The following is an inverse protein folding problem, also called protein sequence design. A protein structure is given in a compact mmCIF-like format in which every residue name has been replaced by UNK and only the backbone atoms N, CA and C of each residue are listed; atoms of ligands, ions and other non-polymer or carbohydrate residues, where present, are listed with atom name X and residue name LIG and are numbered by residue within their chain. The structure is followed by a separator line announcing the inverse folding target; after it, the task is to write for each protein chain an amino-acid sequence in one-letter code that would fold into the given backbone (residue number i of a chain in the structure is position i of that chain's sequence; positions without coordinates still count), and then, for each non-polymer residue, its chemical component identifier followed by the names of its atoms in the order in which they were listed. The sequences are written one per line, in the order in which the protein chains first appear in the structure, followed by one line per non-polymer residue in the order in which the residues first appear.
data_IF_036520336304
#
_entry.id   IF_036520336304
#
_cell.length_a   1.000
_cell.length_b   1.000
_cell.length_c   1.000
_cell.angle_alpha   90.00
_cell.angle_beta   90.00
_cell.angle_gamma   90.00
#
_symmetry.space_group_name_H-M   'P 1'
#
loop_
_entity.id
_entity.type
_entity.pdbx_description
1 polymer ?
#
# COMPACT_ATOMS: atom_id res chain seq x y z
N UNK A 1 8.81 12.79 -2.78
CA UNK A 1 8.57 11.46 -1.94
C UNK A 1 8.59 10.24 -2.64
N UNK A 2 8.83 9.51 -1.65
CA UNK A 2 9.01 7.87 -2.18
C UNK A 2 7.61 7.34 -2.64
N UNK A 3 7.87 7.01 -3.66
CA UNK A 3 6.06 6.07 -4.11
C UNK A 3 6.12 4.43 -4.04
N UNK A 4 5.40 3.66 -3.68
CA UNK A 4 5.17 2.74 -3.09
C UNK A 4 4.32 1.69 -4.07
N UNK A 5 4.29 0.62 -4.48
CA UNK A 5 3.26 -0.16 -4.80
C UNK A 5 3.21 -1.23 -3.91
N UNK A 6 1.75 -1.40 -3.83
CA UNK A 6 1.55 -2.64 -2.44
C UNK A 6 0.01 -3.48 -2.64
N UNK A 7 0.35 -4.70 -2.59
CA UNK A 7 0.23 -5.65 -3.14
C UNK A 7 -0.62 -6.15 -1.93
N UNK A 8 -2.51 -6.42 -1.58
CA UNK A 8 -2.67 -6.70 -0.36
C UNK A 8 -3.37 -7.72 -0.49
N UNK A 9 -3.19 -9.08 0.49
CA UNK A 9 -3.65 -10.55 0.38
C UNK A 9 -4.78 -10.31 1.53
N UNK A 10 -6.03 -10.82 1.05
CA UNK A 10 -7.13 -11.40 2.74
C UNK A 10 -6.34 -12.42 3.11
N UNK A 11 -6.62 -12.32 4.54
CA UNK A 11 -6.34 -13.33 5.69
C UNK A 11 -7.83 -14.44 5.70
N UNK A 12 -7.70 -15.08 6.06
CA UNK A 12 -9.00 -16.00 6.79
C UNK A 12 -10.35 -15.18 7.37
N UNK A 13 -9.32 -13.98 8.20
CA UNK A 13 -10.50 -13.41 8.78
C UNK A 13 -11.34 -12.15 7.75
N UNK A 14 -10.04 -11.66 7.14
CA UNK A 14 -10.55 -10.70 6.05
C UNK A 14 -11.06 -11.23 4.88
N UNK A 15 -11.16 -11.97 4.66
CA UNK A 15 -12.37 -12.55 3.18
C UNK A 15 -13.66 -13.28 3.55
N UNK A 16 -13.87 -13.51 5.14
CA UNK A 16 -14.91 -14.12 5.49
C UNK A 16 -15.69 -12.54 5.88
N UNK A 17 -15.08 -11.27 5.91
CA UNK A 17 -15.72 -10.14 6.50
C UNK A 17 -15.59 -9.01 5.55
N UNK A 18 -15.21 -9.46 4.15
CA UNK A 18 -15.04 -8.56 3.26
C UNK A 18 -15.97 -7.39 2.87
N UNK A 19 -17.15 -7.56 3.29
CA UNK A 19 -18.36 -6.82 2.81
C UNK A 19 -17.72 -5.55 3.90
N UNK A 20 -17.06 -5.52 4.72
CA UNK A 20 -17.04 -4.36 5.75
C UNK A 20 -15.40 -3.87 4.72
N UNK A 21 -14.55 -4.34 4.06
CA UNK A 21 -13.49 -3.92 3.08
C UNK A 21 -13.80 -2.68 2.41
N UNK A 22 -14.42 -2.34 1.72
CA UNK A 22 -14.79 -0.79 1.72
C UNK A 22 -14.47 0.12 2.97
N UNK A 23 -15.06 -0.24 3.71
CA UNK A 23 -15.06 0.87 4.55
C UNK A 23 -13.54 0.63 5.89
N UNK A 24 -13.03 -0.20 5.56
CA UNK A 24 -11.62 -0.53 6.40
C UNK A 24 -10.59 0.08 5.53
N UNK A 25 -10.94 0.28 3.87
CA UNK A 25 -9.69 0.59 3.09
C UNK A 25 -10.27 2.44 3.47
N UNK A 26 -11.63 2.64 3.72
CA UNK A 26 -11.64 4.44 4.03
C UNK A 26 -10.41 4.73 4.97
N UNK A 27 -11.17 4.15 6.12
CA UNK A 27 -10.39 4.65 7.32
C UNK A 27 -9.09 3.94 7.65
N UNK A 28 -8.27 3.47 6.60
CA UNK A 28 -7.15 3.28 6.30
C UNK A 28 -6.42 4.13 5.97
N UNK A 29 -7.07 4.82 4.62
CA UNK A 29 -6.84 6.53 4.21
C UNK A 29 -6.65 7.54 4.93
N UNK A 30 -7.41 7.21 5.96
CA UNK A 30 -7.26 8.75 7.24
C UNK A 30 -6.05 8.53 7.82
N UNK A 31 -5.98 7.19 8.53
CA UNK A 31 -5.43 7.01 9.23
C UNK A 31 -3.87 6.83 8.54
N UNK A 32 -3.39 6.43 7.26
CA UNK A 32 -2.25 6.86 6.79
C UNK A 32 -2.03 8.18 6.59
N UNK A 33 -2.79 8.84 6.33
CA UNK A 33 -2.39 10.74 6.23
C UNK A 33 -2.07 11.13 7.04
N UNK A 34 -2.74 10.72 8.38
CA UNK A 34 -2.23 10.89 9.65
C UNK A 34 -1.02 11.03 9.82
N UNK A 35 0.00 9.81 9.15
CA UNK A 35 1.40 9.37 9.13
C UNK A 35 2.30 9.84 7.94
N UNK A 36 2.03 11.16 7.51
CA UNK A 36 2.27 11.48 6.27
C UNK A 36 2.37 10.55 4.93
N UNK A 37 1.19 9.53 5.14
CA UNK A 37 1.26 9.26 4.04
C UNK A 37 0.08 8.99 2.69
N UNK A 38 0.26 9.48 1.63
CA UNK A 38 -0.90 9.91 0.87
C UNK A 38 -1.27 8.40 -0.02
N UNK A 39 -2.65 8.11 -0.16
CA UNK A 39 -3.29 6.71 -0.70
C UNK A 39 -3.29 7.33 -2.10
N UNK A 40 -2.40 7.12 -3.01
CA UNK A 40 -3.05 7.98 -4.70
C UNK A 40 -4.09 7.30 -5.56
N UNK A 41 -3.80 5.38 -5.30
CA UNK A 41 -5.20 5.01 -6.02
C UNK A 41 -4.95 3.79 -5.34
N UNK A 42 -6.05 3.41 -5.23
CA UNK A 42 -6.37 1.86 -4.60
C UNK A 42 -7.58 0.83 -5.37
N UNK A 43 -7.44 -0.49 -5.80
CA UNK A 43 -8.05 -0.94 -6.16
C UNK A 43 -7.88 -2.45 -5.90
N UNK A 44 -10.00 -2.89 -6.62
CA UNK A 44 -9.87 -4.36 -5.85
C UNK A 44 -9.17 -5.25 -6.76
N UNK A 45 -8.35 -6.33 -6.75
CA UNK A 45 -8.63 -6.80 -7.89
C UNK A 45 -9.01 -8.43 -7.48
N UNK A 46 -8.87 -9.21 -8.77
CA UNK A 46 -8.70 -10.25 -8.64
C UNK A 46 -7.93 -11.66 -8.99
N UNK A 47 -7.57 -11.94 -8.44
CA UNK A 47 -6.14 -13.22 -8.68
C UNK A 47 -5.45 -13.60 -8.09
N UNK A 48 -4.10 -12.89 -7.72
CA UNK A 48 -3.21 -13.62 -6.78
C UNK A 48 -3.27 -12.66 -5.63
N UNK A 49 -3.40 -11.25 -5.98
CA UNK A 49 -4.06 -10.25 -4.84
C UNK A 49 -4.95 -9.88 -5.20
N UNK A 50 -5.83 -9.45 -3.70
CA UNK A 50 -6.58 -8.66 -3.64
C UNK A 50 -6.97 -7.59 -4.16
N UNK A 51 -6.27 -6.77 -3.27
CA UNK A 51 -6.26 -5.26 -3.47
C UNK A 51 -4.47 -4.20 -3.77
N UNK A 52 -4.52 -3.45 -4.66
CA UNK A 52 -3.10 -2.95 -5.14
C UNK A 52 -3.66 -1.80 -4.94
N UNK A 53 -2.59 -1.46 -4.19
CA UNK A 53 -2.30 0.32 -3.34
C UNK A 53 -1.33 1.17 -4.36
N UNK A 54 -1.27 2.25 -4.64
CA UNK A 54 -0.07 3.32 -4.57
C UNK A 54 -0.25 4.03 -3.98
N UNK A 55 0.89 4.22 -3.30
CA UNK A 55 1.21 5.53 -1.87
C UNK A 55 2.55 6.10 -1.97
N UNK A 56 2.39 7.65 -1.49
CA UNK A 56 3.62 8.14 -1.31
C UNK A 56 3.80 8.48 -0.04
N UNK A 57 5.13 8.35 0.13
CA UNK A 57 5.26 8.95 1.54
C UNK A 57 6.90 8.11 2.03
N UNK A 58 7.24 8.41 3.10
CA UNK A 58 8.92 8.56 3.58
C UNK A 58 8.43 7.04 3.97
N UNK A 59 9.66 5.96 3.74
CA UNK A 59 9.67 4.50 3.87
C UNK A 59 9.26 4.22 5.52
N UNK A 60 9.61 4.93 6.35
CA UNK A 60 9.25 4.46 7.62
C UNK A 60 7.87 4.69 8.18
N UNK A 61 7.09 6.22 7.37
CA UNK A 61 5.96 6.26 7.51
C UNK A 61 5.08 4.89 7.03
N UNK A 62 5.62 4.92 5.62
CA UNK A 62 4.60 3.67 4.83
C UNK A 62 4.45 2.26 5.39
N UNK A 63 6.10 1.78 6.22
CA UNK A 63 6.09 0.81 7.25
C UNK A 63 5.30 0.76 8.18
N UNK A 64 5.12 1.83 8.84
CA UNK A 64 4.69 1.97 10.32
C UNK A 64 2.59 1.72 9.58
N UNK A 65 2.78 2.45 8.65
CA UNK A 65 1.13 2.06 8.35
C UNK A 65 0.69 1.05 7.96
N UNK A 66 1.48 0.26 7.31
CA UNK A 66 1.31 -1.24 7.02
C UNK A 66 1.14 -2.22 8.31
N UNK A 67 2.17 -2.16 8.78
CA UNK A 67 2.09 -2.47 10.35
C UNK A 67 1.30 -2.77 11.01
N UNK A 68 0.72 -1.56 11.07
CA UNK A 68 -0.79 -1.00 11.89
C UNK A 68 -2.02 -1.22 11.24
N UNK A 69 -2.10 -1.47 10.10
CA UNK A 69 -2.95 -2.19 9.10
C UNK A 69 -2.89 -3.80 9.20
N UNK A 70 -1.60 -4.31 8.91
CA UNK A 70 -1.55 -5.89 9.30
C UNK A 70 -1.90 -6.72 11.25
N UNK A 71 -2.00 -5.43 11.43
CA UNK A 71 -2.29 -6.00 13.24
C UNK A 71 -4.17 -6.06 13.54
N UNK A 72 -4.71 -5.31 12.46
CA UNK A 72 -5.95 -5.54 11.91
C UNK A 72 -6.53 -7.03 12.08
N UNK A 73 -5.22 -7.92 11.53
CA UNK A 73 -5.18 -9.17 11.22
C UNK A 73 -6.03 -9.46 9.89
N UNK A 74 -6.77 -8.32 9.34
CA UNK A 74 -7.67 -8.52 8.02
C UNK A 74 -7.11 -8.64 6.31
N UNK A 75 -5.83 -8.42 6.48
CA UNK A 75 -5.03 -7.88 5.08
C UNK A 75 -3.15 -8.71 5.48
N UNK A 76 -2.78 -8.68 4.87
CA UNK A 76 -1.46 -8.93 4.47
C UNK A 76 -0.49 -8.59 3.21
N UNK A 77 0.31 -7.86 3.16
CA UNK A 77 0.78 -6.72 2.22
C UNK A 77 2.24 -7.66 1.99
N UNK A 78 2.83 -7.33 0.64
CA UNK A 78 3.90 -7.01 -0.14
C UNK A 78 4.26 -5.63 -0.76
N UNK A 79 5.19 -4.64 0.26
CA UNK A 79 5.57 -3.46 -0.70
C UNK A 79 6.68 -3.52 -1.67
N UNK A 80 6.40 -2.76 -2.49
CA UNK A 80 7.64 -2.72 -3.26
C UNK A 80 7.81 -1.09 -3.79
N UNK A 81 9.20 -0.77 -3.54
CA UNK A 81 9.52 0.58 -4.09
C UNK A 81 9.36 0.76 -5.44
N UNK A 82 8.56 1.98 -5.88
CA UNK A 82 8.35 2.15 -6.89
C UNK A 82 8.60 3.19 -7.51
N UNK A 83 9.80 3.89 -9.30
CA UNK A 83 9.98 4.36 -9.73
C UNK A 83 9.23 4.94 -11.08
N UNK A 84 8.94 6.24 -10.51
CA UNK A 84 8.68 6.41 -12.38
C UNK A 84 9.11 6.70 -13.61
N UNK A 85 9.10 6.17 -14.90
CA UNK A 85 10.11 6.77 -15.76
C UNK A 85 11.43 7.17 -15.39
N UNK A 86 10.61 8.86 -15.25
CA UNK A 86 11.73 9.69 -15.34
C UNK A 86 12.73 9.65 -13.94
N UNK A 87 12.61 8.97 -12.86
CA UNK A 87 12.83 8.76 -11.92
C UNK A 87 14.11 7.76 -12.10
N UNK A 88 13.45 6.61 -12.62
CA UNK A 88 14.40 5.53 -13.24
C UNK A 88 15.79 6.47 -14.22
N UNK A 89 15.56 7.08 -15.10
CA UNK A 89 16.27 8.00 -16.01
C UNK A 89 17.44 8.95 -14.81
N UNK A 90 17.08 9.01 -13.96
CA UNK A 90 18.02 9.61 -13.00
C UNK A 90 19.08 8.33 -12.59
N UNK A 91 18.65 6.95 -12.08
CA UNK A 91 19.00 6.16 -11.66
C UNK A 91 20.10 5.50 -12.21
N UNK A 92 19.86 5.53 -13.38
CA UNK A 92 20.45 5.00 -14.66
C UNK A 92 21.80 5.61 -14.91
N UNK A 93 21.66 7.22 -15.02
CA UNK A 93 22.87 8.07 -14.74
C UNK A 93 23.93 7.71 -13.92
N UNK A 94 23.54 6.68 -12.86
CA UNK A 94 24.50 6.47 -12.03
C UNK A 94 25.31 4.96 -12.30
N UNK A 95 25.23 4.57 -13.37
CA UNK A 95 25.76 3.41 -14.53
C UNK A 95 26.75 3.85 -14.72
N UNK A 96 26.69 5.19 -15.52
CA UNK A 96 27.82 5.71 -16.33
C UNK A 96 29.56 5.25 -16.10
#
# INVERSE_FOLDING_TARGET
MATYVILSSFTDQGIRNVKDSPDRLIAFKAAAEKLGVAIKHAYYTVGAHDIVVVAEGAGEAITAALLKLGTLGNIRTTSMRAYSPDEMKGILKKLA
#
